data_IF_321419696303
#
_entry.id   IF_321419696303
#
_cell.length_a   1.000
_cell.length_b   1.000
_cell.length_c   1.000
_cell.angle_alpha   90.00
_cell.angle_beta   90.00
_cell.angle_gamma   90.00
#
_symmetry.space_group_name_H-M   'P 1'
#
loop_
_entity.id
_entity.type
_entity.pdbx_description
1 polymer ?
#
# COMPACT_ATOMS: atom_id res chain seq x y z
N UNK A 1 2.50 -12.64 16.28
CA UNK A 1 1.75 -11.64 16.06
C UNK A 1 1.04 -12.26 15.13
N UNK A 2 -0.46 -11.96 15.41
CA UNK A 2 -1.34 -11.47 14.00
C UNK A 2 -1.28 -10.42 13.17
N UNK A 3 -1.43 -10.62 11.91
CA UNK A 3 -1.90 -9.42 10.97
C UNK A 3 -2.75 -8.45 11.67
N UNK A 4 -2.60 -7.37 11.27
CA UNK A 4 -3.87 -6.22 11.80
C UNK A 4 -5.01 -6.91 10.38
N UNK A 5 -6.26 -6.83 10.83
CA UNK A 5 -7.06 -6.66 9.93
C UNK A 5 -7.46 -5.68 9.01
N UNK A 6 -7.13 -4.48 9.37
CA UNK A 6 -7.29 -3.49 8.28
C UNK A 6 -6.26 -3.49 7.49
N UNK A 7 -5.06 -4.60 7.25
CA UNK A 7 -3.81 -4.51 6.38
C UNK A 7 -4.34 -5.36 5.36
N UNK A 8 -5.45 -6.51 5.55
CA UNK A 8 -5.89 -7.63 4.61
C UNK A 8 -6.06 -7.10 3.37
N UNK A 9 -6.47 -5.96 2.60
CA UNK A 9 -6.43 -5.55 1.40
C UNK A 9 -5.62 -5.56 1.07
N UNK A 10 -4.45 -4.86 1.69
CA UNK A 10 -2.90 -4.45 1.48
C UNK A 10 -2.25 -5.44 1.29
N UNK A 11 -2.03 -6.54 2.16
CA UNK A 11 -1.13 -7.44 2.43
C UNK A 11 -1.94 -8.87 0.87
N UNK A 12 -3.30 -8.66 0.46
CA UNK A 12 -3.56 -9.20 -0.60
C UNK A 12 -3.11 -8.71 -1.44
N UNK A 13 -3.12 -7.35 -2.16
CA UNK A 13 -2.60 -6.87 -3.00
C UNK A 13 -0.98 -7.64 -3.19
N UNK A 14 -0.04 -6.97 -1.84
CA UNK A 14 1.14 -7.53 -2.70
C UNK A 14 1.40 -8.93 -2.55
N UNK A 15 0.53 -9.66 -2.16
CA UNK A 15 0.67 -11.40 -2.88
C UNK A 15 0.08 -11.14 -4.27
N UNK A 16 -0.31 -10.73 -4.68
CA UNK A 16 -0.66 -10.98 -6.05
C UNK A 16 0.57 -10.22 -6.72
N UNK A 17 1.03 -9.31 -6.83
CA UNK A 17 2.19 -8.28 -7.36
C UNK A 17 3.79 -9.52 -6.76
N UNK A 18 3.72 -10.06 -5.89
CA UNK A 18 4.76 -10.95 -5.56
C UNK A 18 4.53 -12.39 -5.66
N UNK A 19 3.47 -12.63 -6.48
CA UNK A 19 3.10 -13.88 -7.19
C UNK A 19 3.19 -14.86 -6.13
N UNK A 20 2.79 -14.52 -4.82
CA UNK A 20 3.21 -15.38 -3.03
C UNK A 20 1.70 -16.28 -2.75
N UNK A 21 1.84 -17.49 -2.41
CA UNK A 21 0.30 -18.18 -2.14
C UNK A 21 0.88 -17.73 -0.69
N UNK A 22 -0.37 -18.19 0.27
CA UNK A 22 -0.34 -17.96 1.75
C UNK A 22 0.54 -18.76 2.07
N UNK A 23 1.49 -18.76 3.00
CA UNK A 23 2.99 -19.52 3.56
C UNK A 23 3.73 -20.09 1.81
N UNK A 24 4.01 -19.37 1.24
CA UNK A 24 4.78 -19.71 -0.56
C UNK A 24 5.34 -20.99 -0.33
N UNK A 25 6.17 -20.83 0.79
CA UNK A 25 7.92 -21.35 0.62
C UNK A 25 7.90 -21.80 1.99
N UNK A 26 8.62 -23.16 2.45
CA UNK A 26 9.49 -23.37 3.85
C UNK A 26 11.10 -23.28 3.13
N UNK A 27 12.09 -22.52 3.85
CA UNK A 27 13.36 -22.63 3.89
C UNK A 27 13.93 -22.68 5.63
N UNK A 28 14.54 -24.08 5.52
CA UNK A 28 14.89 -25.12 6.86
C UNK A 28 13.42 -24.87 7.66
N UNK A 29 13.47 -24.34 8.67
CA UNK A 29 12.48 -24.63 9.64
C UNK A 29 11.18 -23.31 9.34
N UNK A 30 11.63 -22.30 8.46
CA UNK A 30 10.90 -20.87 8.56
C UNK A 30 9.83 -20.99 6.75
N UNK A 31 8.83 -20.89 7.35
CA UNK A 31 7.87 -20.74 6.42
C UNK A 31 6.99 -19.28 6.02
N UNK A 32 7.83 -18.82 4.38
CA UNK A 32 7.88 -17.87 4.24
C UNK A 32 6.41 -16.92 3.49
N UNK A 33 6.03 -16.06 3.82
CA UNK A 33 5.20 -15.27 2.92
C UNK A 33 4.17 -15.47 3.89
N UNK A 34 3.92 -15.32 5.02
CA UNK A 34 2.52 -15.52 6.24
C UNK A 34 2.27 -14.06 6.44
N UNK A 35 0.59 -13.73 6.34
CA UNK A 35 0.29 -12.24 6.43
C UNK A 35 0.99 -11.43 7.38
N UNK A 36 1.67 -11.99 8.66
CA UNK A 36 2.48 -10.99 9.46
C UNK A 36 3.77 -10.71 8.86
N UNK A 37 4.49 -11.47 8.24
CA UNK A 37 5.52 -11.29 7.10
C UNK A 37 5.27 -10.01 6.26
N UNK A 38 4.56 -10.74 5.62
CA UNK A 38 4.19 -9.31 4.82
C UNK A 38 3.65 -7.97 5.11
N UNK A 39 3.11 -8.00 6.58
CA UNK A 39 2.43 -6.72 7.03
C UNK A 39 3.70 -6.48 7.46
N UNK A 40 4.96 -7.07 8.39
CA UNK A 40 6.18 -6.66 8.65
C UNK A 40 7.23 -5.78 7.07
N UNK A 41 6.70 -6.47 6.28
CA UNK A 41 7.56 -5.52 5.10
C UNK A 41 6.85 -4.69 4.74
N UNK A 42 5.31 -4.41 4.39
CA UNK A 42 4.54 -3.32 4.27
C UNK A 42 5.15 -1.98 5.33
N UNK A 43 4.89 -1.86 6.46
CA UNK A 43 5.20 -1.31 7.48
C UNK A 43 6.57 -0.68 7.70
N UNK A 44 7.69 -1.14 6.53
CA UNK A 44 8.80 -0.40 6.24
C UNK A 44 8.81 0.67 4.83
N UNK A 45 7.19 0.57 4.36
CA UNK A 45 7.31 1.36 3.52
C UNK A 45 5.90 2.16 3.59
N UNK A 46 5.34 2.60 4.87
CA UNK A 46 4.22 3.50 5.51
C UNK A 46 4.83 4.96 5.85
N UNK A 47 3.39 5.25 5.21
CA UNK A 47 3.94 6.81 5.12
C UNK A 47 2.61 7.50 6.33
N UNK A 48 3.05 8.22 7.15
CA UNK A 48 1.89 8.77 7.65
C UNK A 48 1.69 10.24 7.23
N UNK A 49 0.14 9.86 6.46
CA UNK A 49 -0.92 11.32 6.33
C UNK A 49 -1.78 12.20 7.15
N UNK A 50 -0.69 13.39 7.29
CA UNK A 50 -1.63 13.57 8.41
C UNK A 50 -1.95 15.50 7.21
N UNK A 51 -3.44 15.60 8.09
CA UNK A 51 -4.21 16.49 7.70
C UNK A 51 -3.76 16.94 6.26
N UNK A 52 -3.69 15.88 5.34
CA UNK A 52 -3.57 15.91 3.91
C UNK A 52 -5.35 16.78 3.27
N UNK A 53 -5.34 17.94 2.54
CA UNK A 53 -6.31 18.15 1.91
C UNK A 53 -7.01 17.57 0.58
N UNK A 54 -8.23 16.98 0.61
CA UNK A 54 -8.53 16.37 -0.21
C UNK A 54 -9.03 17.00 -1.50
N UNK A 55 -9.12 16.41 -2.73
CA UNK A 55 -9.36 17.37 -3.88
C UNK A 55 -10.75 17.22 -4.26
N UNK A 56 -11.32 18.22 -4.30
CA UNK A 56 -13.08 17.95 -4.72
C UNK A 56 -13.18 17.75 -6.02
N UNK A 57 -14.45 16.72 -6.55
CA UNK A 57 -14.74 16.00 -7.37
C UNK A 57 -15.73 16.13 -8.05
N UNK A 58 -16.17 17.73 -8.83
CA UNK A 58 -17.57 18.14 -9.15
C UNK A 58 -18.21 17.45 -10.11
N UNK A 59 -19.88 16.22 -9.54
CA UNK A 59 -19.88 15.98 -10.66
C UNK A 59 -21.18 16.98 -11.40
N UNK A 60 -22.20 16.51 -12.38
CA UNK A 60 -23.51 17.44 -12.43
C UNK A 60 -24.55 16.65 -12.40
N UNK A 61 -25.76 16.99 -10.97
CA UNK A 61 -26.63 16.26 -11.46
C UNK A 61 -28.12 17.22 -11.51
N UNK A 62 -28.67 16.94 -12.08
CA UNK A 62 -29.97 17.34 -12.53
C UNK A 62 -29.97 18.69 -13.02
N UNK A 63 -29.09 19.43 -13.60
CA UNK A 63 -28.57 21.05 -13.84
C UNK A 63 -28.16 21.48 -12.44
N UNK A 64 -27.81 20.70 -11.60
CA UNK A 64 -26.86 21.45 -10.88
C UNK A 64 -25.26 20.58 -10.13
N UNK A 65 -24.42 21.98 -10.11
CA UNK A 65 -22.99 21.03 -9.46
C UNK A 65 -23.14 20.46 -8.04
N UNK A 66 -22.41 19.18 -8.24
CA UNK A 66 -22.95 18.55 -6.78
C UNK A 66 -21.37 18.08 -6.20
N UNK A 67 -21.07 17.88 -5.62
CA UNK A 67 -19.72 17.98 -4.64
C UNK A 67 -20.12 16.23 -4.14
N UNK A 68 -20.06 15.18 -4.48
CA UNK A 68 -20.39 13.99 -3.62
C UNK A 68 -18.56 13.20 -3.17
N UNK A 69 -18.04 13.44 -4.48
CA UNK A 69 -16.45 12.66 -4.65
C UNK A 69 -15.29 13.49 -4.04
N UNK A 70 -14.23 13.05 -3.59
CA UNK A 70 -13.45 13.42 -3.06
C UNK A 70 -11.86 12.57 -3.49
N UNK A 71 -10.62 13.05 -3.74
CA UNK A 71 -9.43 12.13 -4.00
C UNK A 71 -8.43 13.02 -2.80
N UNK A 72 -7.88 11.54 -2.16
CA UNK A 72 -6.53 12.31 -1.71
C UNK A 72 -5.31 11.79 -2.82
N UNK A 73 -4.41 12.66 -2.43
CA UNK A 73 -2.81 12.58 -3.13
C UNK A 73 -2.25 10.70 -2.97
N UNK A 74 -2.80 10.54 -2.27
CA UNK A 74 -2.55 9.03 -1.77
C UNK A 74 -3.77 8.19 -1.72
N UNK A 75 -3.07 6.11 -2.32
CA UNK A 75 -4.18 5.62 -1.85
C UNK A 75 -3.38 4.14 -1.33
N UNK A 76 -4.20 2.81 -1.29
CA UNK A 76 -3.30 2.08 -0.57
C UNK A 76 -2.95 2.27 1.40
N UNK A 77 -4.65 2.86 1.78
CA UNK A 77 -4.75 3.16 2.42
C UNK A 77 -5.02 2.23 3.92
N UNK A 78 -4.47 1.72 5.06
CA UNK A 78 -4.89 0.71 5.68
C UNK A 78 -6.19 0.90 6.44
N UNK A 79 -7.22 0.38 6.15
CA UNK A 79 -8.60 0.64 6.99
C UNK A 79 -9.09 0.71 8.58
N UNK A 80 -9.85 1.23 8.85
CA UNK A 80 -9.76 1.42 10.23
C UNK A 80 -11.20 0.00 10.10
N UNK A 81 -10.34 -1.09 11.33
CA UNK A 81 -11.01 -1.39 12.13
C UNK A 81 -11.33 -2.11 13.95
N UNK A 82 -11.99 -2.49 13.70
CA UNK A 82 -12.37 -2.53 15.74
C UNK A 82 -11.85 -1.59 16.77
N UNK A 83 -12.76 -0.44 16.27
CA UNK A 83 -13.16 0.79 17.12
C UNK A 83 -11.64 1.46 17.05
N UNK A 84 -10.62 1.39 16.55
CA UNK A 84 -9.47 2.46 16.86
C UNK A 84 -9.38 3.37 14.97
N UNK A 85 -9.32 4.55 15.28
CA UNK A 85 -9.48 5.43 14.41
C UNK A 85 -8.08 5.45 13.84
N UNK A 86 -7.54 4.96 12.37
CA UNK A 86 -6.03 4.90 12.17
C UNK A 86 -6.69 5.46 10.83
N UNK A 87 -7.60 5.93 10.75
CA UNK A 87 -8.19 7.07 9.39
C UNK A 87 -9.16 7.71 10.01
N UNK A 88 -9.10 8.96 9.93
CA UNK A 88 -10.02 9.78 9.62
C UNK A 88 -10.24 11.25 8.98
N UNK A 89 -11.16 11.30 8.52
CA UNK A 89 -11.69 12.94 8.03
C UNK A 89 -12.08 13.83 8.86
N UNK A 90 -11.59 15.15 8.03
CA UNK A 90 -11.53 16.34 9.25
C UNK A 90 -12.25 17.31 8.38
N UNK A 91 -13.56 18.49 8.94
CA UNK A 91 -13.47 19.51 8.31
C UNK A 91 -12.95 20.32 8.06
N UNK A 92 -12.40 21.33 7.56
CA UNK A 92 -11.04 22.53 7.70
C UNK A 92 -11.36 22.80 9.20
N UNK A 93 -11.61 23.15 9.97
CA UNK A 93 -12.24 23.38 11.30
C UNK A 93 -11.27 22.51 11.97
N UNK A 94 -10.55 21.22 11.91
CA UNK A 94 -9.98 20.05 12.70
C UNK A 94 -11.24 19.45 13.49
N UNK A 95 -12.63 19.57 13.02
CA UNK A 95 -13.81 18.27 13.55
C UNK A 95 -13.52 17.58 12.86
N UNK A 96 -13.37 16.44 13.39
CA UNK A 96 -13.76 15.35 13.01
C UNK A 96 -15.37 15.13 11.98
N UNK A 97 -15.42 13.93 10.82
CA UNK A 97 -16.44 13.84 10.32
C UNK A 97 -16.79 12.31 10.11
N UNK A 98 -18.14 12.45 10.77
CA UNK A 98 -18.44 11.34 10.96
C UNK A 98 -19.06 10.11 10.22
N UNK A 99 -18.14 8.69 10.66
CA UNK A 99 -17.69 7.94 9.83
C UNK A 99 -19.17 7.54 8.84
N UNK A 100 -20.81 7.63 9.37
CA UNK A 100 -21.95 7.13 8.83
C UNK A 100 -21.88 7.98 7.42
N UNK A 101 -21.23 9.19 7.22
CA UNK A 101 -21.47 10.03 6.25
C UNK A 101 -21.05 9.75 4.92
N UNK A 102 -20.11 9.31 4.90
CA UNK A 102 -18.70 9.05 4.20
C UNK A 102 -18.92 7.48 3.63
N UNK A 103 -18.16 6.87 2.42
CA UNK A 103 -17.26 5.80 2.00
C UNK A 103 -16.01 6.39 1.92
N UNK A 104 -15.62 4.87 2.23
CA UNK A 104 -13.79 4.94 1.19
C UNK A 104 -13.26 4.06 0.26
N UNK A 105 -12.93 4.11 -0.72
CA UNK A 105 -11.62 3.80 -1.51
C UNK A 105 -10.82 3.82 -0.95
N UNK A 106 -10.09 2.58 -0.42
CA UNK A 106 -8.94 2.77 0.75
C UNK A 106 -7.83 2.79 -0.57
N UNK A 107 -7.96 1.70 -1.59
CA UNK A 107 -6.96 0.96 -2.63
C UNK A 107 -6.43 2.57 -3.46
N UNK A 108 -7.64 3.45 -3.76
CA UNK A 108 -7.59 4.24 -4.55
C UNK A 108 -7.75 5.44 -3.96
N UNK A 109 -7.88 6.14 -2.40
CA UNK A 109 -7.99 6.75 -2.37
C UNK A 109 -9.15 7.80 -2.44
N UNK A 110 -10.43 7.61 -2.48
CA UNK A 110 -11.63 7.92 -3.10
C UNK A 110 -12.51 8.16 -2.14
N UNK A 111 -13.04 8.98 -1.80
CA UNK A 111 -13.92 9.34 -0.44
C UNK A 111 -15.07 9.77 -0.85
N UNK A 112 -15.91 9.15 -0.98
CA UNK A 112 -17.70 9.30 -1.75
C UNK A 112 -18.25 9.74 -0.02
N UNK A 113 -19.21 10.45 -0.42
CA UNK A 113 -19.94 11.26 0.75
C UNK A 113 -21.41 11.31 0.49
N UNK A 114 -22.93 10.76 0.74
CA UNK A 114 -24.40 10.69 0.99
C UNK A 114 -24.66 11.34 0.42
N UNK A 115 -24.23 12.49 0.98
CA UNK A 115 -25.20 13.70 0.05
C UNK A 115 -24.26 15.16 -0.27
N UNK A 116 -24.70 15.58 -1.00
CA UNK A 116 -23.84 16.76 -1.55
C UNK A 116 -23.21 17.69 -0.29
N UNK A 117 -21.94 18.06 -0.27
CA UNK A 117 -21.00 18.90 0.39
C UNK A 117 -20.92 20.52 0.16
N UNK A 118 -21.39 20.92 -1.01
CA UNK A 118 -21.52 21.89 -1.30
C UNK A 118 -19.89 22.23 -1.69
N UNK A 119 -18.97 21.57 -2.07
CA UNK A 119 -17.19 21.81 -2.25
C UNK A 119 -16.69 22.27 -0.51
N UNK A 120 -17.67 21.94 0.28
CA UNK A 120 -16.64 21.82 1.82
C UNK A 120 -15.36 21.84 1.39
N UNK A 121 -14.45 22.12 1.84
CA UNK A 121 -12.74 21.68 2.36
C UNK A 121 -12.58 20.11 3.55
N UNK A 122 -12.33 19.62 2.97
CA UNK A 122 -11.92 18.07 4.19
C UNK A 122 -10.49 17.92 3.71
N UNK A 123 -9.92 17.32 5.28
CA UNK A 123 -8.82 16.53 5.35
C UNK A 123 -8.66 15.15 5.84
N UNK A 124 -7.54 14.53 5.08
CA UNK A 124 -7.50 12.87 5.74
C UNK A 124 -5.97 13.06 6.74
N UNK A 125 -6.89 12.10 7.28
CA UNK A 125 -5.41 11.72 8.29
C UNK A 125 -5.32 10.32 8.30
N UNK A 126 -4.23 9.61 8.04
CA UNK A 126 -4.31 8.16 8.12
C UNK A 126 -2.87 7.62 7.45
N UNK A 127 -2.88 6.10 7.43
CA UNK A 127 -1.42 5.69 7.12
C UNK A 127 -1.41 5.10 5.65
N UNK A 128 -0.48 5.43 4.58
CA UNK A 128 -0.62 4.90 3.47
C UNK A 128 0.49 3.87 3.27
N UNK A 129 0.39 3.21 2.27
CA UNK A 129 1.56 2.03 2.14
C UNK A 129 2.09 2.13 0.84
N UNK A 130 3.12 2.06 0.59
CA UNK A 130 4.24 1.47 -1.40
C UNK A 130 3.89 0.18 -0.94
N UNK A 131 2.74 -0.11 -1.97
CA UNK A 131 3.00 -1.68 -1.61
C UNK A 131 3.93 -1.77 -3.23
N UNK A 132 4.30 -1.09 -4.11
CA UNK A 132 5.29 -1.46 -5.19
C UNK A 132 6.20 -1.78 -4.51
N UNK A 133 7.15 -0.97 -3.51
CA UNK A 133 8.06 -1.24 -3.14
C UNK A 133 8.39 -2.70 -1.93
N UNK A 134 7.23 -2.80 -1.27
CA UNK A 134 6.42 -4.06 -0.42
C UNK A 134 6.92 -5.22 -1.55
N UNK A 135 6.26 -4.89 -2.89
CA UNK A 135 6.81 -6.37 -3.53
C UNK A 135 8.13 -6.59 -3.94
N UNK A 136 8.11 -5.05 -4.06
CA UNK A 136 10.16 -5.25 -4.52
C UNK A 136 10.78 -5.96 -3.36
N UNK A 137 10.67 -5.69 -2.49
CA UNK A 137 11.23 -6.67 -1.21
C UNK A 137 11.11 -7.68 -0.88
N UNK A 138 9.86 -8.32 -1.67
CA UNK A 138 9.47 -9.77 -1.43
C UNK A 138 9.99 -10.43 -2.66
N UNK A 139 10.38 -9.76 -3.87
CA UNK A 139 11.30 -10.16 -4.94
C UNK A 139 12.85 -10.47 -4.64
N UNK A 140 12.96 -9.54 -4.08
CA UNK A 140 14.96 -9.07 -3.54
C UNK A 140 14.65 -10.67 -2.65
N UNK A 141 13.73 -10.73 -1.59
CA UNK A 141 14.18 -11.59 -0.96
C UNK A 141 13.84 -12.97 -1.54
N UNK A 142 12.85 -13.45 -2.24
CA UNK A 142 13.13 -14.51 -3.02
C UNK A 142 14.52 -14.89 -3.79
N UNK A 143 15.29 -13.45 -4.44
CA UNK A 143 16.09 -13.96 -5.05
C UNK A 143 17.32 -14.20 -4.47
N UNK A 144 16.87 -13.82 -3.45
CA UNK A 144 18.40 -14.04 -2.46
C UNK A 144 18.03 -15.32 -1.41
N UNK A 145 16.59 -15.87 -1.87
CA UNK A 145 16.93 -17.10 -0.83
C UNK A 145 17.45 -18.45 -2.50
N UNK A 146 17.01 -17.84 -3.74
CA UNK A 146 17.61 -18.52 -4.69
C UNK A 146 19.03 -18.56 -4.78
N UNK A 147 19.50 -17.46 -4.52
CA UNK A 147 21.30 -17.10 -4.73
C UNK A 147 21.80 -18.84 -4.44
N UNK A 148 21.23 -19.58 -3.08
CA UNK A 148 22.05 -20.72 -3.15
C UNK A 148 21.96 -22.33 -3.72
N UNK A 149 20.99 -22.02 -4.77
CA UNK A 149 20.65 -22.91 -5.61
C UNK A 149 21.35 -22.96 -6.95
N UNK A 150 21.96 -24.34 -7.29
CA UNK A 150 22.95 -24.47 -8.39
C UNK A 150 22.11 -25.06 -9.78
N UNK A 151 22.36 -24.99 -10.75
CA UNK A 151 21.83 -24.91 -12.13
C UNK A 151 22.58 -26.97 -11.79
N UNK A 152 21.26 -27.89 -12.35
CA UNK A 152 21.90 -29.08 -12.75
C UNK A 152 21.21 -29.74 -13.90
N UNK A 153 21.78 -30.43 -14.43
CA UNK A 153 20.92 -31.10 -15.90
C UNK A 153 21.22 -32.58 -15.54
N UNK A 154 20.43 -33.47 -16.06
CA UNK A 154 19.96 -34.87 -16.08
C UNK A 154 19.75 -34.94 -17.69
N UNK A 155 20.36 -36.25 -17.79
CA UNK A 155 19.66 -36.82 -19.61
C UNK A 155 18.75 -36.19 -19.98
N UNK A 156 17.55 -35.67 -19.21
CA UNK A 156 16.09 -35.81 -19.22
C UNK A 156 15.84 -34.43 -18.63
N UNK A 157 16.07 -33.67 -17.91
CA UNK A 157 15.83 -32.15 -17.55
C UNK A 157 17.24 -31.25 -16.83
N UNK A 158 16.60 -30.34 -17.43
CA UNK A 158 17.87 -29.15 -17.21
C UNK A 158 16.80 -28.15 -16.17
N UNK A 159 17.29 -27.84 -15.07
CA UNK A 159 17.01 -27.10 -13.88
C UNK A 159 17.85 -26.19 -14.02
N UNK A 160 17.34 -24.75 -14.80
CA UNK A 160 17.78 -23.56 -14.53
C UNK A 160 17.89 -22.60 -14.06
N UNK A 161 18.33 -22.55 -12.79
CA UNK A 161 17.95 -21.77 -11.74
C UNK A 161 18.78 -20.48 -11.28
N UNK A 162 19.43 -20.50 -11.76
CA UNK A 162 20.36 -18.91 -12.70
C UNK A 162 19.16 -18.15 -12.98
N UNK A 163 18.50 -18.58 -14.21
CA UNK A 163 17.51 -18.02 -14.72
C UNK A 163 16.40 -17.36 -13.95
N UNK A 164 15.70 -18.14 -12.56
CA UNK A 164 14.77 -17.92 -11.72
C UNK A 164 15.30 -16.45 -10.64
N UNK A 165 16.59 -16.18 -10.19
CA UNK A 165 17.05 -15.59 -9.43
C UNK A 165 17.44 -14.20 -10.23
N UNK A 166 17.59 -14.55 -11.76
CA UNK A 166 17.63 -13.43 -12.67
C UNK A 166 16.27 -12.69 -13.08
N UNK A 167 15.11 -13.67 -13.67
CA UNK A 167 13.63 -13.20 -13.19
C UNK A 167 13.24 -12.15 -12.17
N UNK A 168 13.53 -13.04 -10.80
CA UNK A 168 13.53 -12.17 -9.59
C UNK A 168 13.53 -10.76 -9.20
N UNK A 169 15.18 -10.90 -9.94
CA UNK A 169 15.98 -9.68 -9.72
C UNK A 169 14.97 -8.52 -10.66
N UNK A 170 14.49 -9.19 -12.01
CA UNK A 170 14.12 -7.85 -12.94
C UNK A 170 12.57 -7.83 -12.07
N UNK A 171 11.79 -8.67 -11.17
CA UNK A 171 10.94 -7.95 -10.95
C UNK A 171 10.69 -7.13 -9.79
N UNK A 172 11.76 -7.60 -8.97
CA UNK A 172 12.04 -6.63 -7.74
C UNK A 172 12.50 -4.90 -8.32
N UNK A 173 13.07 -5.04 -9.67
CA UNK A 173 13.41 -3.78 -10.20
C UNK A 173 12.30 -3.28 -11.18
N UNK A 174 11.63 -3.64 -11.71
CA UNK A 174 10.51 -3.50 -12.36
C UNK A 174 9.39 -2.72 -11.56
N UNK A 175 8.90 -3.49 -9.43
CA UNK A 175 8.18 -2.46 -8.96
C UNK A 175 8.67 -1.49 -8.09
N UNK A 176 10.17 -1.59 -8.03
CA UNK A 176 11.27 -0.61 -7.33
C UNK A 176 10.72 0.52 -8.18
N UNK A 177 10.79 0.55 -9.57
CA UNK A 177 10.53 1.73 -10.58
C UNK A 177 9.08 2.41 -10.18
N UNK A 178 8.18 1.35 -10.06
CA UNK A 178 7.06 2.16 -9.79
C UNK A 178 6.61 2.51 -8.56
N UNK A 179 7.24 2.35 -7.14
CA UNK A 179 7.31 2.52 -5.77
C UNK A 179 7.10 4.32 -6.17
N UNK A 180 6.62 4.71 -5.36
CA UNK A 180 6.79 6.44 -5.16
C UNK A 180 8.22 7.19 -4.51
N UNK A 181 8.24 7.69 -5.43
CA UNK A 181 9.82 8.71 -5.20
C UNK A 181 9.82 9.59 -3.69
N UNK A 182 10.69 8.72 -2.85
CA UNK A 182 11.19 9.42 -1.69
C UNK A 182 11.42 10.79 -1.78
N UNK A 183 10.91 12.32 -1.51
CA UNK A 183 11.79 13.57 -1.59
C UNK A 183 11.80 13.36 0.00
N UNK A 184 13.37 13.77 0.30
CA UNK A 184 13.57 14.30 1.63
C UNK A 184 13.51 15.71 1.61
N UNK A 185 12.66 16.15 2.36
CA UNK A 185 12.63 17.66 2.93
C UNK A 185 14.33 17.44 4.02
N UNK A 186 14.67 18.22 3.21
CA UNK A 186 15.92 18.89 4.00
C UNK A 186 15.10 20.02 4.79
N UNK A 187 15.55 19.81 6.10
CA UNK A 187 15.13 21.29 6.59
C UNK A 187 16.24 21.98 6.85
N UNK A 188 15.75 23.23 6.35
CA UNK A 188 17.37 23.93 5.86
C UNK A 188 17.19 24.70 7.76
N UNK A 189 18.62 24.75 8.48
CA UNK A 189 18.52 25.25 9.47
C UNK A 189 19.26 26.38 9.43
N UNK A 190 18.53 27.44 8.86
CA UNK A 190 19.19 28.80 9.25
C UNK A 190 19.43 28.95 10.39
N UNK A 191 20.21 28.65 11.31
CA UNK A 191 20.52 29.20 12.25
C UNK A 191 21.17 30.49 12.44
N UNK A 192 20.47 31.82 12.02
CA UNK A 192 21.18 33.19 12.67
C UNK A 192 21.38 33.31 13.89
#
# INVERSE_FOLDING_TARGET
MAARTGMATLISTVRDFAVSGTADYTLGTTTYWTDEQLQTVLDRHKLAVVREPLTEISSYNAGTVVYLEYRSAYGNYEETTGGTAIFEIEYGTGVTVGTSLWTMDYANGILTFGADTAGSAFFINGTSYDIYRAAADVWRTKAGHHSGAVDFSTDNMTVKRSQMIQNDREQAIYYAGMGRVKTIQTERSDTT
#
